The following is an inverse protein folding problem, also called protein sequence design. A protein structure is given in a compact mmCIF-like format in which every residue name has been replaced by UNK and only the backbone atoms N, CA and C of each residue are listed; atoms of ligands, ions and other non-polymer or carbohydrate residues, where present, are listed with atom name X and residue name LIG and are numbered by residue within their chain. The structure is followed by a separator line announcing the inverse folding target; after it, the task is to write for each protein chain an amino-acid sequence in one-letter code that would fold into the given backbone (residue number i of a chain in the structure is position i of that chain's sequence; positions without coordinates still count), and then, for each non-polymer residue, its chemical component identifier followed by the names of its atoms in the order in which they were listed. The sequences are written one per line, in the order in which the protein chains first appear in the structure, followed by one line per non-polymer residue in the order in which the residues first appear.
data_IF_620697977169
#
_entry.id   IF_620697977169
#
_cell.length_a   1.000
_cell.length_b   1.000
_cell.length_c   1.000
_cell.angle_alpha   90.00
_cell.angle_beta   90.00
_cell.angle_gamma   90.00
#
_symmetry.space_group_name_H-M   'P 1'
#
loop_
_entity.id
_entity.type
_entity.pdbx_description
1 polymer ?
#
# COMPACT_ATOMS: atom_id res chain seq x y z
N UNK A 1 4.05 15.88 0.20
CA UNK A 1 2.38 16.62 0.43
C UNK A 1 2.57 17.86 -0.53
N UNK A 2 1.98 17.65 -1.54
CA UNK A 2 0.86 18.52 -2.59
C UNK A 2 0.63 19.90 -2.39
N UNK A 3 1.11 20.79 -2.18
CA UNK A 3 0.46 22.25 -1.81
C UNK A 3 0.37 23.24 -3.55
N UNK A 4 1.58 22.87 -4.14
CA UNK A 4 1.62 23.90 -5.62
C UNK A 4 1.41 23.11 -6.69
N UNK A 5 0.53 22.98 -7.38
CA UNK A 5 0.21 22.26 -8.65
C UNK A 5 -0.05 23.27 -10.02
N UNK A 6 0.83 23.05 -11.05
CA UNK A 6 1.16 23.31 -12.22
C UNK A 6 0.64 22.88 -13.21
N UNK A 7 0.04 23.23 -14.63
CA UNK A 7 -0.72 22.30 -14.96
C UNK A 7 0.02 23.32 -16.46
N UNK A 8 1.40 22.76 -17.01
CA UNK A 8 2.27 22.93 -18.37
C UNK A 8 1.42 23.06 -19.62
N UNK A 9 0.80 24.31 -20.34
CA UNK A 9 0.06 24.25 -21.68
C UNK A 9 1.32 24.68 -22.88
N UNK A 10 1.08 24.40 -24.14
CA UNK A 10 1.84 25.01 -25.21
C UNK A 10 1.50 26.32 -25.85
N UNK A 11 1.55 26.37 -26.40
CA UNK A 11 1.00 27.26 -27.97
C UNK A 11 -0.66 26.82 -27.56
N UNK A 12 -0.80 25.39 -27.98
CA UNK A 12 -2.38 25.17 -27.90
C UNK A 12 -2.36 23.99 -26.68
N UNK A 13 -3.48 24.40 -26.24
CA UNK A 13 -4.06 23.63 -25.18
C UNK A 13 -5.38 22.18 -25.59
N UNK A 14 -5.00 21.44 -25.03
CA UNK A 14 -6.16 20.00 -24.92
C UNK A 14 -7.13 20.42 -24.25
N UNK A 15 -7.99 20.58 -24.53
CA UNK A 15 -9.20 21.17 -23.06
C UNK A 15 -9.43 19.92 -22.70
N UNK A 16 -9.79 18.76 -22.70
CA UNK A 16 -10.12 17.76 -21.81
C UNK A 16 -8.92 17.39 -20.61
N UNK A 17 -7.82 16.55 -21.58
CA UNK A 17 -6.75 16.56 -20.68
C UNK A 17 -6.38 17.72 -19.84
N UNK A 18 -6.46 18.94 -20.15
CA UNK A 18 -6.10 19.93 -19.26
C UNK A 18 -7.55 19.86 -18.18
N UNK A 19 -8.38 19.82 -18.28
CA UNK A 19 -9.78 19.98 -17.70
C UNK A 19 -9.77 18.87 -16.84
N UNK A 20 -9.53 17.60 -16.72
CA UNK A 20 -8.93 16.54 -16.58
C UNK A 20 -8.04 16.87 -14.61
N UNK A 21 -6.90 17.56 -15.00
CA UNK A 21 -6.10 17.91 -13.94
C UNK A 21 -6.46 18.75 -13.36
N UNK A 22 -7.21 19.92 -14.15
CA UNK A 22 -8.22 21.00 -13.00
C UNK A 22 -9.02 20.28 -12.28
N UNK A 23 -9.64 19.17 -12.77
CA UNK A 23 -10.94 18.77 -12.31
C UNK A 23 -10.74 18.03 -11.03
N UNK A 24 -9.26 17.35 -10.86
CA UNK A 24 -8.62 16.90 -10.10
C UNK A 24 -7.79 17.82 -8.82
N UNK A 25 -7.00 18.95 -9.35
CA UNK A 25 -5.67 19.25 -8.31
C UNK A 25 -6.71 21.16 -8.46
N UNK A 26 -6.72 21.36 -9.44
CA UNK A 26 -7.36 23.08 -9.38
C UNK A 26 -8.71 23.50 -8.96
N UNK A 27 -9.81 22.49 -8.11
CA UNK A 27 -11.16 22.85 -7.39
C UNK A 27 -11.20 22.74 -6.05
N UNK A 28 -11.54 23.69 -5.18
CA UNK A 28 -11.59 24.00 -4.07
C UNK A 28 -13.38 23.28 -3.44
N UNK A 29 -12.42 21.93 -2.88
CA UNK A 29 -13.51 20.94 -2.09
C UNK A 29 -12.95 21.31 -0.86
N UNK A 30 -12.88 21.95 0.01
CA UNK A 30 -12.49 21.94 1.06
C UNK A 30 -14.06 21.68 1.93
N UNK A 31 -15.07 21.89 1.33
CA UNK A 31 -16.12 22.02 2.08
C UNK A 31 -16.31 20.34 2.13
N UNK A 32 -16.15 19.48 1.34
CA UNK A 32 -15.77 17.84 1.84
C UNK A 32 -14.94 17.32 1.98
N UNK A 33 -14.10 18.40 2.81
CA UNK A 33 -13.02 17.61 3.62
C UNK A 33 -11.80 17.47 2.66
N UNK A 34 -12.01 17.31 1.24
CA UNK A 34 -10.96 17.51 0.55
C UNK A 34 -9.24 18.07 0.39
N UNK A 35 -8.43 17.75 -0.30
CA UNK A 35 -7.30 18.94 0.16
C UNK A 35 -7.61 19.63 -1.09
N UNK A 36 -7.51 20.83 -0.95
CA UNK A 36 -6.69 21.94 -1.53
C UNK A 36 -5.89 22.61 -1.86
N UNK A 37 -5.34 22.60 -3.39
CA UNK A 37 -3.98 23.02 -3.91
C UNK A 37 -4.11 24.12 -4.42
N UNK A 38 -3.07 24.78 -4.31
CA UNK A 38 -2.78 26.06 -5.20
C UNK A 38 -1.89 25.81 -6.43
N UNK A 39 -3.41 25.74 -7.57
CA UNK A 39 -3.58 25.12 -8.80
C UNK A 39 -3.36 26.39 -9.98
N UNK A 40 -2.25 26.53 -10.61
CA UNK A 40 -2.18 27.21 -11.86
C UNK A 40 -1.91 26.52 -12.91
N UNK A 41 -2.45 27.49 -14.01
CA UNK A 41 -2.19 26.98 -15.50
C UNK A 41 -0.82 28.20 -16.18
N UNK A 42 0.13 27.46 -16.64
CA UNK A 42 1.45 27.88 -17.06
C UNK A 42 1.32 27.89 -18.55
N UNK A 43 1.91 28.99 -19.08
CA UNK A 43 2.58 28.60 -20.74
C UNK A 43 3.73 29.14 -21.12
N UNK A 44 4.12 29.09 -21.81
CA UNK A 44 5.68 30.00 -22.28
C UNK A 44 5.33 31.42 -21.99
N UNK A 45 4.43 31.78 -22.51
CA UNK A 45 4.38 33.25 -22.61
C UNK A 45 3.00 33.50 -22.20
N UNK A 46 2.86 34.34 -21.08
CA UNK A 46 1.43 34.28 -20.20
C UNK A 46 0.37 35.00 -21.28
N UNK A 47 -0.85 34.64 -21.05
CA UNK A 47 -2.08 34.97 -21.99
C UNK A 47 -3.06 34.18 -22.61
N UNK A 48 -3.41 34.29 -23.57
CA UNK A 48 -4.62 33.84 -24.37
C UNK A 48 -3.95 32.65 -25.26
N UNK A 49 -4.20 31.67 -24.67
CA UNK A 49 -3.80 29.98 -25.57
C UNK A 49 -5.13 29.67 -26.02
N UNK A 50 -5.20 28.85 -27.12
CA UNK A 50 -6.31 28.45 -28.06
C UNK A 50 -6.03 27.01 -27.56
N UNK A 51 -7.58 26.74 -27.38
CA UNK A 51 -7.28 25.02 -27.62
C UNK A 51 -7.98 24.17 -28.62
N UNK A 52 -7.30 23.17 -28.68
CA UNK A 52 -7.97 22.27 -29.92
C UNK A 52 -9.46 21.98 -30.31
N UNK A 53 -9.95 22.52 -29.08
CA UNK A 53 -11.95 22.44 -28.47
C UNK A 53 -12.24 23.73 -29.75
N UNK A 54 -11.29 24.64 -30.08
CA UNK A 54 -12.14 25.99 -30.70
C UNK A 54 -12.48 27.03 -29.84
N UNK A 55 -12.21 27.07 -28.48
CA UNK A 55 -12.37 28.24 -27.58
C UNK A 55 -10.96 28.86 -26.89
N UNK A 56 -10.97 29.85 -26.49
CA UNK A 56 -9.77 30.03 -26.13
C UNK A 56 -9.63 30.14 -23.85
N UNK A 57 -8.93 30.06 -23.88
CA UNK A 57 -8.24 29.85 -22.39
C UNK A 57 -7.72 31.08 -21.92
N UNK A 58 -7.65 31.18 -21.03
CA UNK A 58 -5.64 32.16 -20.57
C UNK A 58 -5.15 31.47 -19.27
N UNK A 59 -3.63 31.19 -19.61
CA UNK A 59 -2.82 31.15 -18.87
C UNK A 59 -2.36 32.60 -17.98
N UNK A 60 -2.38 32.49 -17.17
CA UNK A 60 -2.04 33.53 -16.07
C UNK A 60 -0.81 33.68 -15.79
N UNK A 61 0.35 32.57 -15.79
CA UNK A 61 1.58 32.40 -15.63
C UNK A 61 2.60 31.89 -16.63
N UNK A 62 3.62 32.26 -16.15
CA UNK A 62 4.76 31.72 -17.64
C UNK A 62 5.39 30.84 -16.63
N UNK A 63 7.08 30.12 -17.26
CA UNK A 63 7.69 29.27 -16.35
C UNK A 63 8.07 29.69 -15.34
N UNK A 64 8.15 30.55 -15.10
CA UNK A 64 8.52 30.81 -13.55
C UNK A 64 7.98 30.50 -12.12
N UNK A 65 6.20 30.01 -12.51
CA UNK A 65 5.86 29.43 -11.79
C UNK A 65 5.75 27.97 -11.25
N UNK A 66 6.86 27.34 -12.89
CA UNK A 66 7.19 25.86 -12.30
C UNK A 66 8.65 26.02 -11.50
N UNK A 67 8.96 26.84 -11.28
CA UNK A 67 10.34 26.65 -10.43
C UNK A 67 9.90 26.55 -8.41
N UNK A 68 8.59 26.90 -8.33
CA UNK A 68 7.77 26.04 -6.86
C UNK A 68 6.84 25.73 -7.06
N UNK A 69 6.88 24.26 -7.84
CA UNK A 69 6.19 23.56 -8.23
C UNK A 69 6.45 22.44 -7.38
N UNK A 70 5.27 21.70 -6.24
CA UNK A 70 5.14 20.41 -6.15
C UNK A 70 5.43 19.04 -6.98
N UNK A 71 3.88 19.59 -7.54
CA UNK A 71 3.49 18.39 -8.93
C UNK A 71 3.44 19.54 -10.17
N UNK A 72 4.14 19.65 -11.84
CA UNK A 72 3.97 19.72 -12.54
C UNK A 72 3.32 18.70 -13.86
N UNK A 73 2.03 19.50 -14.21
CA UNK A 73 1.55 17.88 -14.90
C UNK A 73 1.78 18.95 -16.27
N UNK A 74 1.43 17.84 -17.45
CA UNK A 74 1.86 18.13 -18.48
C UNK A 74 0.44 17.71 -19.40
N UNK A 75 -0.57 18.19 -19.70
CA UNK A 75 -1.45 17.71 -20.49
C UNK A 75 -1.21 17.49 -21.61
N UNK A 76 -2.24 16.92 -22.78
CA UNK A 76 -2.02 16.32 -23.81
C UNK A 76 -1.73 17.86 -24.87
N UNK A 77 -0.24 17.37 -25.33
CA UNK A 77 0.63 17.94 -26.37
C UNK A 77 0.43 18.30 -27.50
N UNK A 78 0.02 19.29 -28.52
CA UNK A 78 -0.87 19.02 -29.85
C UNK A 78 0.52 19.25 -30.48
N UNK A 79 1.58 19.87 -30.32
CA UNK A 79 3.02 19.80 -31.11
C UNK A 79 3.62 18.86 -31.01
N UNK A 80 3.29 17.54 -31.73
CA UNK A 80 4.33 16.12 -31.35
C UNK A 80 5.55 16.45 -32.33
N UNK A 81 5.23 17.00 -33.46
CA UNK A 81 6.79 17.11 -34.28
C UNK A 81 7.44 18.41 -34.37
N UNK A 82 6.79 19.33 -33.46
CA UNK A 82 7.99 20.34 -33.27
C UNK A 82 8.66 20.61 -31.70
N UNK A 83 9.58 21.14 -32.20
CA UNK A 83 10.61 21.02 -30.53
C UNK A 83 9.61 21.94 -29.91
N UNK A 84 9.43 22.07 -28.15
CA UNK A 84 8.77 22.50 -27.58
C UNK A 84 9.99 23.79 -27.26
N UNK A 85 9.41 25.02 -26.65
CA UNK A 85 9.91 25.76 -26.26
C UNK A 85 10.99 25.70 -25.31
N UNK A 86 12.20 25.74 -25.39
CA UNK A 86 13.19 25.61 -24.33
C UNK A 86 12.96 26.07 -22.77
N UNK A 87 12.88 27.43 -22.86
CA UNK A 87 12.33 27.62 -20.97
C UNK A 87 10.78 26.87 -20.40
N UNK A 88 10.39 26.15 -21.42
CA UNK A 88 9.82 25.03 -20.24
C UNK A 88 10.08 23.73 -20.30
N UNK A 89 11.21 23.23 -21.78
CA UNK A 89 12.13 22.21 -20.95
C UNK A 89 12.72 22.29 -19.71
N UNK A 90 13.76 23.11 -19.49
CA UNK A 90 14.74 23.73 -18.64
C UNK A 90 13.67 23.89 -17.28
N UNK A 91 12.37 24.49 -17.30
CA UNK A 91 11.77 24.62 -16.04
C UNK A 91 10.88 23.60 -15.66
N UNK A 92 11.00 22.10 -16.66
CA UNK A 92 10.71 20.76 -15.98
C UNK A 92 12.19 20.27 -15.49
N UNK A 93 12.85 19.90 -16.05
CA UNK A 93 14.34 19.15 -15.98
C UNK A 93 14.93 19.90 -14.30
N UNK A 94 14.69 21.40 -13.80
CA UNK A 94 14.84 22.00 -12.51
C UNK A 94 13.84 21.71 -11.46
N UNK A 95 12.24 21.43 -11.80
CA UNK A 95 11.91 21.25 -11.18
C UNK A 95 12.04 19.69 -10.63
N UNK A 96 12.41 18.85 -11.73
CA UNK A 96 12.24 17.60 -11.49
C UNK A 96 13.74 17.28 -10.37
N UNK A 97 14.77 18.05 -11.12
CA UNK A 97 16.43 17.85 -10.17
C UNK A 97 16.18 18.31 -8.72
N UNK A 98 14.90 19.82 -8.73
CA UNK A 98 14.68 20.10 -7.23
C UNK A 98 13.58 18.54 -6.03
N UNK A 99 13.45 17.99 -6.88
CA UNK A 99 12.50 16.83 -6.26
C UNK A 99 10.89 17.35 -6.17
N UNK A 100 10.69 17.93 -7.42
CA UNK A 100 9.05 17.82 -7.82
C UNK A 100 8.27 16.44 -8.50
N UNK A 101 7.43 16.59 -8.49
CA UNK A 101 7.15 15.10 -9.18
C UNK A 101 6.55 16.05 -10.68
N UNK A 102 6.45 14.96 -11.16
CA UNK A 102 5.97 15.63 -12.93
C UNK A 102 5.01 14.32 -13.73
N UNK A 103 3.39 14.49 -14.14
CA UNK A 103 2.59 14.08 -14.87
C UNK A 103 2.23 14.12 -15.84
N UNK A 104 2.33 13.69 -16.95
CA UNK A 104 1.78 13.47 -18.06
C UNK A 104 0.70 12.78 -18.24
N UNK A 105 -0.32 13.61 -19.33
CA UNK A 105 -1.69 13.09 -19.53
C UNK A 105 -1.92 12.97 -21.03
N UNK A 106 -1.87 11.65 -21.84
CA UNK A 106 -1.91 11.76 -23.33
C UNK A 106 -0.59 11.82 -23.91
N UNK A 107 -0.96 12.97 -24.93
CA UNK A 107 0.29 12.59 -25.75
C UNK A 107 1.35 13.94 -25.04
N UNK A 108 1.17 14.86 -23.61
CA UNK A 108 1.77 15.61 -22.66
C UNK A 108 3.78 14.13 -22.22
N UNK A 109 3.47 13.45 -22.74
CA UNK A 109 4.54 12.64 -22.31
C UNK A 109 5.81 12.79 -23.78
N UNK A 110 5.16 13.78 -25.15
CA UNK A 110 6.35 13.84 -25.65
C UNK A 110 7.46 14.93 -25.29
N UNK A 111 6.53 15.78 -24.66
CA UNK A 111 7.15 16.85 -23.91
C UNK A 111 8.43 16.49 -22.96
N UNK A 112 8.00 15.50 -21.37
CA UNK A 112 8.87 15.16 -20.88
C UNK A 112 9.82 14.17 -21.56
N UNK A 113 9.18 13.82 -22.73
CA UNK A 113 10.74 12.59 -23.54
C UNK A 113 11.86 13.57 -23.70
N UNK A 114 11.42 14.76 -24.91
CA UNK A 114 12.21 16.29 -25.18
C UNK A 114 12.84 16.69 -23.75
N UNK A 115 12.49 17.03 -22.76
CA UNK A 115 13.09 17.29 -21.43
C UNK A 115 14.04 16.23 -21.34
N UNK A 116 14.36 15.01 -22.02
CA UNK A 116 15.01 13.58 -21.52
C UNK A 116 14.36 12.89 -20.13
N UNK A 117 13.77 13.51 -19.49
CA UNK A 117 13.23 13.18 -18.15
C UNK A 117 12.60 11.53 -18.32
N UNK A 118 11.91 11.26 -19.50
CA UNK A 118 11.78 10.00 -19.90
C UNK A 118 13.27 8.57 -20.30
N UNK A 119 14.48 9.36 -20.27
CA UNK A 119 15.22 8.33 -20.81
C UNK A 119 15.65 7.36 -20.01
N UNK A 120 15.38 5.75 -20.51
CA UNK A 120 15.59 4.70 -19.94
C UNK A 120 14.57 4.18 -18.81
N UNK A 121 13.47 5.17 -18.98
CA UNK A 121 12.71 4.85 -18.04
C UNK A 121 10.89 4.38 -18.43
N UNK A 122 10.24 3.27 -18.17
CA UNK A 122 9.27 3.28 -18.69
C UNK A 122 8.25 4.47 -18.89
N UNK A 123 7.23 4.51 -19.86
CA UNK A 123 6.18 5.60 -20.20
C UNK A 123 4.84 4.97 -20.94
N UNK A 124 3.88 5.35 -20.52
CA UNK A 124 2.71 5.65 -21.25
C UNK A 124 2.57 6.95 -22.23
N UNK A 125 1.93 6.82 -23.21
CA UNK A 125 1.49 7.53 -23.84
C UNK A 125 0.01 6.96 -24.29
N UNK A 126 -1.09 7.80 -24.96
CA UNK A 126 -2.03 7.29 -26.19
C UNK A 126 -1.23 6.07 -26.97
N UNK A 127 -2.02 5.56 -27.11
CA UNK A 127 -2.05 3.89 -28.12
C UNK A 127 -1.35 4.43 -29.49
N UNK A 128 -2.54 5.21 -30.32
CA UNK A 128 -2.20 5.78 -31.46
C UNK A 128 -0.83 6.39 -31.33
N UNK A 129 -0.23 7.16 -30.90
CA UNK A 129 0.59 7.76 -30.83
C UNK A 129 2.46 7.17 -29.64
N UNK A 130 2.01 6.33 -29.54
CA UNK A 130 3.28 5.38 -28.51
C UNK A 130 4.23 5.03 -29.57
N UNK A 131 4.14 4.23 -30.61
CA UNK A 131 5.02 4.17 -32.01
C UNK A 131 5.85 5.04 -32.58
N UNK A 132 4.69 6.41 -32.26
CA UNK A 132 5.57 7.40 -32.88
C UNK A 132 6.51 8.27 -31.66
N UNK A 133 5.86 8.35 -30.29
CA UNK A 133 6.92 8.42 -29.11
C UNK A 133 8.02 7.75 -28.83
N UNK A 134 8.32 6.54 -29.19
CA UNK A 134 9.05 5.58 -29.52
C UNK A 134 10.30 5.81 -30.68
N UNK A 135 9.78 6.34 -31.65
CA UNK A 135 10.40 6.30 -32.87
C UNK A 135 11.36 7.79 -33.01
N UNK A 136 10.53 8.47 -32.08
CA UNK A 136 11.28 10.47 -31.64
C UNK A 136 12.30 10.19 -30.77
N UNK A 137 11.83 8.74 -29.61
CA UNK A 137 12.58 8.95 -28.39
C UNK A 137 13.13 7.56 -28.02
N UNK A 138 14.13 7.19 -29.05
CA UNK A 138 14.43 5.46 -28.79
C UNK A 138 14.95 5.14 -27.17
N UNK A 139 15.22 6.42 -26.43
CA UNK A 139 15.75 6.26 -24.94
C UNK A 139 14.57 5.90 -23.68
N UNK A 140 13.07 6.01 -24.38
CA UNK A 140 12.07 5.76 -23.63
C UNK A 140 11.70 4.60 -23.82
N UNK A 141 11.39 3.43 -22.96
CA UNK A 141 10.89 2.39 -22.94
C UNK A 141 9.28 2.83 -22.85
N UNK A 142 8.74 2.73 -24.30
CA UNK A 142 7.16 2.97 -24.13
C UNK A 142 6.73 1.62 -23.79
N UNK A 143 5.54 2.10 -23.29
CA UNK A 143 4.59 0.64 -22.54
C UNK A 143 3.17 1.30 -22.88
N UNK A 144 2.54 0.19 -24.17
CA UNK A 144 1.25 0.65 -24.92
C UNK A 144 0.50 -0.32 -24.12
N UNK A 145 0.74 -0.90 -23.32
CA UNK A 145 -0.66 -1.98 -22.62
C UNK A 145 -1.04 -1.64 -21.15
N UNK A 146 -0.68 -0.20 -21.16
CA UNK A 146 -0.98 0.35 -19.65
C UNK A 146 -1.63 1.62 -19.43
N UNK A 147 -2.65 1.53 -18.86
CA UNK A 147 -2.79 3.22 -18.68
C UNK A 147 -2.24 4.14 -18.28
N UNK A 148 -1.59 4.15 -17.19
CA UNK A 148 -0.45 5.13 -16.54
C UNK A 148 0.81 4.18 -16.17
N UNK A 149 1.76 4.62 -16.06
CA UNK A 149 2.98 4.08 -15.31
C UNK A 149 3.53 5.05 -14.38
N UNK A 150 4.19 4.67 -13.08
CA UNK A 150 4.84 5.75 -12.59
C UNK A 150 6.45 5.04 -12.76
N UNK A 151 7.38 5.89 -13.08
CA UNK A 151 8.66 5.49 -13.09
C UNK A 151 9.73 6.48 -12.65
N UNK A 152 9.80 6.37 -10.79
CA UNK A 152 10.29 7.50 -10.44
C UNK A 152 10.09 8.59 -9.84
N UNK A 153 10.07 9.89 -10.41
CA UNK A 153 9.14 11.44 -10.20
C UNK A 153 8.58 11.74 -11.26
N UNK A 154 8.72 10.54 -12.55
CA UNK A 154 7.35 10.48 -13.84
C UNK A 154 6.34 9.29 -13.56
N UNK A 155 5.33 10.19 -13.61
CA UNK A 155 3.86 9.38 -13.68
C UNK A 155 3.48 9.64 -15.25
N UNK A 156 3.00 8.87 -16.33
CA UNK A 156 2.56 8.94 -17.49
C UNK A 156 1.34 8.11 -17.72
N UNK A 157 0.42 8.72 -18.49
CA UNK A 157 -0.70 8.23 -19.12
C UNK A 157 -1.50 8.30 -19.88
N UNK A 158 -2.14 7.28 -20.61
CA UNK A 158 -2.55 7.30 -22.10
C UNK A 158 -3.14 8.29 -21.98
N UNK A 159 -4.38 9.24 -21.58
CA UNK A 159 -5.19 10.27 -22.20
C UNK A 159 -6.43 9.85 -21.50
N UNK A 160 -7.71 10.25 -21.97
CA UNK A 160 -8.94 10.50 -21.85
C UNK A 160 -8.99 10.09 -20.03
N UNK A 161 -9.78 8.80 -20.16
CA UNK A 161 -10.01 8.32 -18.50
C UNK A 161 -9.05 8.05 -17.91
N UNK A 162 -7.54 7.27 -18.59
CA UNK A 162 -6.51 6.80 -17.81
C UNK A 162 -5.86 7.83 -17.25
N UNK A 163 -6.39 9.21 -17.50
CA UNK A 163 -5.48 10.45 -16.94
C UNK A 163 -6.38 10.72 -15.66
N UNK A 164 -7.44 10.39 -15.62
CA UNK A 164 -8.51 10.37 -14.04
C UNK A 164 -7.74 9.36 -13.64
N UNK A 165 -7.39 8.72 -13.87
CA UNK A 165 -7.23 7.33 -12.84
C UNK A 165 -5.70 7.43 -12.49
N UNK A 166 -4.39 8.17 -13.04
CA UNK A 166 -3.53 8.50 -13.29
C UNK A 166 -3.46 9.30 -11.33
N UNK A 167 -4.20 10.74 -12.27
CA UNK A 167 -4.58 11.79 -10.88
C UNK A 167 -4.86 11.10 -9.69
N UNK A 168 -5.95 10.05 -9.76
CA UNK A 168 -6.14 9.37 -8.24
C UNK A 168 -5.58 8.93 -7.96
N UNK A 169 -4.41 8.14 -8.69
CA UNK A 169 -3.38 7.40 -8.13
C UNK A 169 -2.52 8.09 -7.57
N UNK A 170 -2.02 9.72 -7.97
CA UNK A 170 -1.21 10.13 -7.44
C UNK A 170 -1.92 10.86 -5.80
N UNK A 171 -3.26 11.20 -6.15
CA UNK A 171 -4.04 11.74 -4.72
C UNK A 171 -3.89 10.67 -3.82
N UNK A 172 -3.93 9.27 -4.19
CA UNK A 172 -3.54 8.08 -3.21
C UNK A 172 -2.47 8.38 -2.41
N UNK A 173 -1.42 8.31 -3.30
CA UNK A 173 0.03 8.11 -2.61
C UNK A 173 0.26 9.41 -1.69
N UNK A 174 -0.54 10.44 -1.81
CA UNK A 174 -0.17 12.07 -1.17
C UNK A 174 -1.44 11.99 0.35
N UNK A 175 -2.49 11.64 -0.33
CA UNK A 175 -3.38 11.76 0.62
C UNK A 175 -3.92 10.56 1.34
N UNK A 176 -3.58 9.43 0.59
CA UNK A 176 -4.76 8.21 1.08
C UNK A 176 -5.85 7.84 0.21
N UNK A 177 -6.22 6.51 0.23
CA UNK A 177 -7.25 5.79 -0.49
C UNK A 177 -7.96 6.83 -0.51
N UNK A 178 -8.78 6.98 1.11
CA UNK A 178 -10.25 7.89 1.87
C UNK A 178 -10.61 9.10 0.94
N UNK A 179 -9.21 9.57 0.40
CA UNK A 179 -9.39 10.82 -0.10
C UNK A 179 -9.45 10.80 -1.45
N UNK A 180 -8.88 10.14 -2.28
CA UNK A 180 -8.82 9.30 -3.10
C UNK A 180 -10.07 8.94 -3.86
N UNK A 181 -10.99 7.95 -3.16
CA UNK A 181 -12.11 7.66 -3.52
C UNK A 181 -13.22 8.89 -2.79
N UNK A 182 -13.14 9.45 -2.01
CA UNK A 182 -13.56 10.74 -1.68
C UNK A 182 -13.85 11.84 -3.33
N UNK A 183 -12.89 12.12 -3.54
CA UNK A 183 -12.16 12.45 -4.70
C UNK A 183 -13.01 11.97 -5.81
N UNK A 184 -12.63 10.48 -6.26
CA UNK A 184 -13.89 9.85 -7.36
C UNK A 184 -14.82 10.11 -7.14
N UNK A 185 -15.96 9.79 -6.04
CA UNK A 185 -17.06 9.68 -5.69
C UNK A 185 -17.85 11.50 -6.44
N UNK A 186 -17.12 11.95 -6.11
CA UNK A 186 -17.41 13.11 -6.08
C UNK A 186 -17.41 13.99 -7.60
N UNK A 187 -16.84 13.29 -8.45
CA UNK A 187 -16.09 12.91 -10.18
C UNK A 187 -17.18 12.58 -10.87
N UNK A 188 -17.89 11.15 -10.33
CA UNK A 188 -18.41 10.54 -10.72
C UNK A 188 -17.80 9.06 -11.36
N UNK A 189 -16.88 8.79 -10.90
CA UNK A 189 -15.61 7.81 -11.62
C UNK A 189 -15.51 6.67 -10.93
N UNK A 190 -15.61 5.67 -11.54
CA UNK A 190 -15.37 4.63 -10.74
C UNK A 190 -13.76 5.05 -9.24
N UNK A 191 -13.95 4.60 -8.41
CA UNK A 191 -12.76 4.49 -7.40
C UNK A 191 -11.42 4.42 -8.11
N UNK A 192 -10.84 3.18 -8.91
CA UNK A 192 -9.82 2.99 -9.29
C UNK A 192 -9.65 1.84 -10.96
N UNK A 193 -9.38 2.27 -11.59
CA UNK A 193 -8.51 1.39 -12.34
C UNK A 193 -7.05 1.25 -12.23
N UNK A 194 -6.67 -0.47 -12.34
CA UNK A 194 -5.39 -0.22 -11.94
C UNK A 194 -4.51 -0.01 -13.86
N UNK A 195 -3.35 0.53 -13.19
CA UNK A 195 -2.72 1.15 -13.93
C UNK A 195 -2.27 0.12 -15.28
N UNK A 196 -2.20 -0.96 -14.81
CA UNK A 196 -1.63 -2.05 -16.03
C UNK A 196 -2.87 -2.56 -16.87
N UNK A 197 -4.03 -1.83 -16.51
CA UNK A 197 -5.18 -2.45 -17.38
C UNK A 197 -4.84 -1.57 -19.14
N UNK A 198 -5.29 -2.27 -20.02
CA UNK A 198 -4.86 -2.10 -21.42
C UNK A 198 -5.88 -0.68 -22.32
N UNK A 199 -5.04 -0.05 -22.67
CA UNK A 199 -5.83 1.40 -23.41
C UNK A 199 -6.61 0.39 -24.73
N UNK A 200 -7.85 0.36 -24.33
CA UNK A 200 -8.87 0.72 -25.40
C UNK A 200 -9.08 -1.05 -26.22
N UNK A 201 -9.88 -1.66 -26.72
CA UNK A 201 -9.54 -2.95 -27.14
C UNK A 201 -10.96 -2.67 -28.54
N UNK A 202 -10.02 -2.94 -29.65
CA UNK A 202 -10.93 -3.08 -31.24
C UNK A 202 -10.95 -4.67 -30.74
N UNK A 203 -12.45 -4.72 -30.28
CA UNK A 203 -12.96 -6.64 -30.59
C UNK A 203 -13.99 -6.49 -31.81
N UNK A 204 -13.79 -6.88 -32.89
CA UNK A 204 -15.38 -7.52 -33.74
C UNK A 204 -16.21 -7.81 -32.82
N UNK A 205 -17.16 -7.47 -32.04
CA UNK A 205 -18.25 -8.26 -30.85
C UNK A 205 -18.57 -9.03 -31.97
N UNK A 206 -18.43 -10.81 -31.99
CA UNK A 206 -19.47 -11.43 -32.39
C UNK A 206 -20.83 -11.19 -31.51
N UNK A 207 -21.70 -10.90 -32.31
CA UNK A 207 -23.16 -10.78 -31.50
C UNK A 207 -23.32 -12.01 -30.94
N UNK A 208 -23.00 -11.76 -29.33
CA UNK A 208 -23.52 -13.18 -28.13
C UNK A 208 -24.88 -12.76 -27.25
N UNK A 209 -26.22 -13.27 -27.70
CA UNK A 209 -27.28 -12.63 -27.24
C UNK A 209 -27.61 -12.54 -25.78
N UNK A 210 -28.27 -12.32 -25.33
CA UNK A 210 -28.42 -12.14 -23.77
C UNK A 210 -27.75 -11.95 -22.68
N UNK A 211 -28.08 -10.70 -21.96
CA UNK A 211 -27.65 -10.47 -20.25
C UNK A 211 -26.41 -10.09 -20.02
N UNK A 212 -26.72 -9.01 -19.67
CA UNK A 212 -25.19 -8.51 -19.00
C UNK A 212 -23.67 -8.81 -19.13
N UNK A 213 -23.40 -7.92 -19.99
CA UNK A 213 -21.66 -8.00 -20.68
C UNK A 213 -21.06 -7.95 -18.97
N UNK A 214 -19.33 -8.70 -19.84
CA UNK A 214 -18.55 -8.28 -18.86
C UNK A 214 -18.43 -7.26 -17.90
N UNK A 215 -18.61 -5.94 -18.27
CA UNK A 215 -18.66 -4.62 -17.00
C UNK A 215 -19.83 -4.75 -16.09
N UNK A 216 -21.13 -5.55 -15.92
CA UNK A 216 -21.82 -6.18 -15.02
C UNK A 216 -21.56 -6.95 -14.08
N UNK A 217 -20.59 -7.83 -14.99
CA UNK A 217 -20.18 -9.07 -14.00
C UNK A 217 -18.72 -8.15 -12.76
N UNK A 218 -18.33 -7.53 -13.61
CA UNK A 218 -17.11 -7.00 -12.75
C UNK A 218 -17.73 -5.79 -11.73
N UNK A 219 -18.63 -5.51 -11.83
CA UNK A 219 -19.22 -4.49 -10.82
C UNK A 219 -19.48 -5.48 -9.81
N UNK A 220 -20.58 -6.65 -10.36
CA UNK A 220 -20.74 -7.53 -9.15
C UNK A 220 -19.25 -8.43 -7.85
N UNK A 221 -18.56 -8.37 -8.98
CA UNK A 221 -17.38 -9.05 -8.99
C UNK A 221 -16.43 -7.84 -7.40
N UNK A 222 -16.93 -7.09 -7.59
CA UNK A 222 -16.41 -5.76 -6.48
C UNK A 222 -17.42 -6.04 -5.76
N UNK A 223 -18.51 -6.07 -5.77
CA UNK A 223 -19.54 -6.15 -4.09
C UNK A 223 -19.22 -7.69 -3.56
N UNK A 224 -19.00 -8.58 -4.40
CA UNK A 224 -18.87 -9.93 -3.57
C UNK A 224 -16.64 -9.89 -3.64
N UNK A 225 -15.76 -9.41 -2.91
CA UNK A 225 -14.42 -9.81 -3.13
C UNK A 225 -14.56 -10.80 -2.38
N UNK A 226 -15.36 -10.94 -0.89
CA UNK A 226 -14.82 -11.98 0.59
C UNK A 226 -15.59 -13.36 0.05
N UNK A 227 -16.29 -13.34 -1.08
CA UNK A 227 -16.59 -14.65 -1.81
C UNK A 227 -15.35 -15.83 -2.64
N UNK A 228 -14.94 -16.55 -2.43
CA UNK A 228 -14.64 -17.82 -3.49
C UNK A 228 -14.61 -17.60 -5.28
N UNK A 229 -14.48 -16.30 -6.03
CA UNK A 229 -14.64 -16.07 -7.03
C UNK A 229 -13.94 -17.17 -7.93
N UNK A 230 -14.35 -17.81 -8.33
CA UNK A 230 -13.10 -19.25 -9.37
C UNK A 230 -13.52 -18.53 -10.45
N UNK A 231 -12.41 -19.02 -11.11
CA UNK A 231 -12.60 -18.63 -13.19
C UNK A 231 -14.04 -19.50 -13.73
N UNK A 232 -14.47 -20.87 -12.93
CA UNK A 232 -15.32 -21.72 -13.64
C UNK A 232 -16.64 -20.93 -13.04
N UNK A 233 -16.92 -20.41 -11.92
CA UNK A 233 -18.26 -19.76 -11.39
C UNK A 233 -18.56 -18.30 -12.60
N UNK A 234 -17.32 -17.65 -12.54
CA UNK A 234 -17.18 -16.16 -13.29
C UNK A 234 -17.77 -16.64 -14.52
N UNK A 235 -17.29 -17.64 -15.60
CA UNK A 235 -17.72 -17.88 -16.78
C UNK A 235 -18.64 -18.54 -17.14
N UNK A 236 -19.21 -19.13 -15.86
CA UNK A 236 -20.72 -19.73 -16.08
C UNK A 236 -21.77 -18.39 -15.36
N UNK A 237 -21.43 -17.46 -14.92
CA UNK A 237 -22.02 -16.33 -15.18
C UNK A 237 -22.43 -15.73 -15.92
N UNK A 238 -21.43 -15.70 -16.88
CA UNK A 238 -20.61 -14.68 -18.25
C UNK A 238 -21.40 -15.50 -19.07
N UNK A 239 -22.28 -17.13 -19.24
CA UNK A 239 -22.25 -17.90 -19.74
C UNK A 239 -21.68 -18.16 -21.22
N UNK A 240 -20.33 -18.18 -20.89
CA UNK A 240 -19.24 -18.48 -21.67
C UNK A 240 -18.22 -19.72 -20.94
N UNK A 241 -17.58 -20.72 -21.68
CA UNK A 241 -16.75 -21.53 -21.32
C UNK A 241 -15.56 -20.98 -20.73
N UNK A 242 -14.91 -21.37 -19.44
CA UNK A 242 -13.61 -21.30 -18.75
C UNK A 242 -12.46 -20.15 -19.67
N UNK A 243 -12.36 -20.82 -20.67
CA UNK A 243 -11.20 -20.75 -21.88
C UNK A 243 -11.74 -19.39 -22.66
N UNK A 244 -12.69 -19.31 -22.65
CA UNK A 244 -13.75 -18.20 -23.59
C UNK A 244 -13.62 -16.96 -22.57
N UNK A 245 -13.89 -16.80 -21.71
CA UNK A 245 -14.22 -16.33 -20.91
C UNK A 245 -12.65 -15.72 -20.24
N UNK A 246 -11.67 -16.53 -19.37
CA UNK A 246 -10.41 -15.63 -19.48
C UNK A 246 -9.67 -15.11 -20.63
N UNK A 247 -9.94 -16.16 -21.92
CA UNK A 247 -9.18 -14.93 -23.25
C UNK A 247 -10.41 -13.62 -23.08
N UNK A 248 -11.45 -13.24 -23.21
CA UNK A 248 -12.20 -12.20 -23.15
C UNK A 248 -11.98 -11.25 -21.98
N UNK A 249 -11.84 -11.54 -20.95
CA UNK A 249 -11.50 -11.41 -19.70
C UNK A 249 -10.28 -10.91 -19.64
N UNK A 250 -9.13 -11.51 -20.31
CA UNK A 250 -7.90 -10.83 -20.17
C UNK A 250 -7.77 -9.41 -21.74
N UNK A 251 -8.50 -9.85 -22.80
CA UNK A 251 -9.15 -8.68 -23.70
C UNK A 251 -9.46 -7.44 -22.85
N UNK A 252 -10.34 -8.02 -22.62
CA UNK A 252 -11.25 -6.42 -21.30
C UNK A 252 -10.61 -5.52 -20.25
N UNK A 253 -9.59 -6.55 -19.67
CA UNK A 253 -9.20 -5.73 -18.65
C UNK A 253 -7.60 -5.80 -18.73
N UNK A 254 -7.74 -6.40 -19.86
CA UNK A 254 -5.61 -6.52 -19.63
C UNK A 254 -4.68 -7.25 -18.92
N UNK A 255 -5.59 -7.81 -18.22
CA UNK A 255 -5.12 -8.71 -17.38
C UNK A 255 -5.81 -9.98 -17.19
N UNK A 256 -5.52 -11.25 -16.28
CA UNK A 256 -6.15 -12.65 -16.14
C UNK A 256 -7.36 -12.18 -15.15
N UNK A 257 -8.48 -13.08 -14.72
CA UNK A 257 -9.60 -13.19 -13.63
C UNK A 257 -9.42 -12.96 -12.29
N UNK A 258 -7.68 -14.50 -11.96
CA UNK A 258 -7.06 -13.83 -10.48
C UNK A 258 -6.11 -12.91 -10.50
N UNK A 259 -5.71 -12.34 -11.43
CA UNK A 259 -4.76 -11.22 -11.23
C UNK A 259 -5.98 -9.96 -10.98
N UNK A 260 -6.97 -9.80 -11.53
CA UNK A 260 -7.53 -8.79 -11.45
C UNK A 260 -8.39 -9.21 -9.94
N UNK A 261 -8.57 -9.89 -9.41
CA UNK A 261 -9.26 -10.14 -8.56
C UNK A 261 -8.24 -9.96 -7.17
N UNK A 262 -7.44 -10.38 -7.67
CA UNK A 262 -6.33 -10.27 -6.39
C UNK A 262 -5.72 -8.76 -5.98
N UNK A 263 -5.68 -7.50 -7.17
CA UNK A 263 -5.57 -6.53 -7.31
C UNK A 263 -6.75 -5.56 -6.70
N UNK A 264 -7.96 -5.63 -6.84
CA UNK A 264 -9.47 -5.35 -6.43
C UNK A 264 -9.28 -5.83 -4.39
N UNK A 265 -8.86 -6.92 -4.05
CA UNK A 265 -8.95 -7.41 -2.87
C UNK A 265 -7.74 -6.85 -2.08
N UNK A 266 -6.59 -6.35 -2.37
CA UNK A 266 -5.61 -5.69 -2.05
C UNK A 266 -6.03 -4.49 -2.15
N UNK A 267 -6.42 -3.45 -3.10
CA UNK A 267 -7.23 -2.26 -2.68
C UNK A 267 -8.26 -2.22 -1.77
N UNK A 268 -8.81 -2.93 -1.68
CA UNK A 268 -10.07 -2.81 -0.83
C UNK A 268 -9.39 -3.30 1.26
N UNK A 269 -8.08 -3.94 1.01
CA UNK A 269 -7.42 -4.30 2.14
C UNK A 269 -6.90 -2.61 2.33
N UNK A 270 -6.41 -2.13 1.68
CA UNK A 270 -5.84 -0.67 1.92
C UNK A 270 -6.74 0.47 2.26
N UNK A 271 -8.15 0.39 1.60
CA UNK A 271 -8.79 0.92 1.84
C UNK A 271 -9.34 1.01 3.74
N UNK A 272 -9.52 -0.42 4.22
CA UNK A 272 -9.90 -0.83 5.35
C UNK A 272 -8.68 -0.30 6.56
N UNK A 273 -7.42 -0.83 5.72
CA UNK A 273 -6.32 -0.11 6.74
C UNK A 273 -5.97 1.25 7.05
N UNK A 274 -6.10 2.29 6.14
CA UNK A 274 -5.95 3.48 5.95
C UNK A 274 -7.26 4.03 6.87
N UNK A 275 -8.89 3.75 6.03
CA UNK A 275 -9.90 4.27 7.11
C UNK A 275 -10.36 3.82 8.47
N UNK A 276 -9.83 2.96 8.90
CA UNK A 276 -10.45 1.93 9.73
C UNK A 276 -9.18 1.68 11.01
N UNK A 277 -9.86 1.29 12.27
CA UNK A 277 -8.46 0.50 12.93
C UNK A 277 -8.73 -0.67 13.03
N UNK A 278 -9.41 -1.85 12.30
CA UNK A 278 -9.50 -3.05 12.20
C UNK A 278 -8.23 -4.10 12.29
N UNK A 279 -8.30 -5.01 13.18
CA UNK A 279 -7.08 -5.98 13.14
C UNK A 279 -6.75 -6.84 11.66
N UNK A 280 -5.31 -6.38 11.12
CA UNK A 280 -5.23 -7.32 9.98
C UNK A 280 -6.17 -8.34 9.69
N UNK A 281 -6.11 -9.23 10.40
CA UNK A 281 -6.91 -10.28 10.05
C UNK A 281 -8.21 -10.50 9.90
N UNK A 282 -8.88 -9.45 10.53
CA UNK A 282 -10.64 -8.53 9.86
C UNK A 282 -9.98 -8.06 8.75
N UNK A 283 -9.48 -7.32 8.56
CA UNK A 283 -9.15 -6.65 7.18
C UNK A 283 -8.83 -7.90 5.86
N UNK A 284 -8.14 -8.53 6.50
CA UNK A 284 -8.10 -10.29 5.55
C UNK A 284 -9.51 -10.75 5.06
N UNK A 285 -10.01 -10.74 5.96
CA UNK A 285 -11.38 -11.77 6.08
C UNK A 285 -12.27 -11.00 5.14
N UNK A 286 -12.38 -9.49 5.08
CA UNK A 286 -13.20 -8.90 4.50
C UNK A 286 -12.97 -8.49 2.93
N UNK A 287 -11.46 -8.52 3.06
CA UNK A 287 -11.20 -8.11 1.48
C UNK A 287 -10.77 -9.60 0.71
N UNK A 288 -11.04 -10.91 0.99
CA UNK A 288 -11.40 -11.81 0.68
C UNK A 288 -10.25 -12.66 0.68
N UNK A 289 -8.97 -12.40 1.56
CA UNK A 289 -7.78 -13.15 1.22
C UNK A 289 -8.47 -14.66 2.83
N UNK A 290 -9.15 -14.59 2.94
CA UNK A 290 -9.72 -15.51 4.12
C UNK A 290 -8.41 -15.24 5.42
N UNK A 291 -7.43 -15.21 5.40
CA UNK A 291 -5.97 -14.72 6.77
C UNK A 291 -5.48 -13.32 6.40
N UNK A 292 -4.84 -13.46 7.66
CA UNK A 292 -4.12 -12.16 7.77
C UNK A 292 -2.39 -12.38 7.10
N UNK A 293 -2.43 -13.75 7.01
CA UNK A 293 -1.07 -14.36 6.35
C UNK A 293 -1.12 -14.25 4.90
N UNK A 294 -1.96 -14.48 4.34
CA UNK A 294 -2.48 -14.54 3.05
C UNK A 294 -2.15 -13.35 2.08
N UNK A 295 -3.31 -12.07 3.33
CA UNK A 295 -2.78 -10.70 2.76
C UNK A 295 -1.77 -10.29 3.11
N UNK A 296 -1.13 -10.61 3.99
CA UNK A 296 0.45 -10.20 4.44
C UNK A 296 1.12 -10.53 2.86
N UNK A 297 1.65 -11.89 2.66
CA UNK A 297 1.99 -12.60 1.68
C UNK A 297 2.17 -11.64 0.33
N UNK A 298 0.47 -11.42 -0.43
CA UNK A 298 0.35 -10.62 -1.22
C UNK A 298 0.42 -8.92 -1.28
N UNK A 299 0.03 -8.63 0.35
CA UNK A 299 0.45 -7.22 0.31
C UNK A 299 2.11 -6.83 0.17
N UNK A 300 2.90 -7.27 0.86
CA UNK A 300 4.67 -7.42 0.65
C UNK A 300 5.00 -7.45 -0.92
N UNK A 301 4.41 -8.30 -1.79
CA UNK A 301 4.53 -8.82 -2.72
C UNK A 301 4.37 -7.70 -4.06
N UNK A 302 2.95 -7.16 -3.46
CA UNK A 302 2.57 -5.94 -4.65
C UNK A 302 2.64 -4.41 -3.89
N UNK A 303 3.01 -4.45 -2.75
CA UNK A 303 3.24 -3.10 -2.62
C UNK A 303 4.71 -2.87 -1.64
N UNK A 304 5.19 -4.36 -1.34
CA UNK A 304 7.15 -3.66 -0.76
C UNK A 304 7.02 -3.69 0.48
N UNK A 305 5.92 -3.78 1.07
CA UNK A 305 5.73 -3.37 2.91
C UNK A 305 4.59 -4.17 3.10
N UNK A 306 4.36 -4.08 4.67
CA UNK A 306 3.43 -5.34 5.26
C UNK A 306 2.67 -4.36 6.02
N UNK A 307 0.94 -4.78 5.68
CA UNK A 307 -0.34 -4.54 6.00
C UNK A 307 -0.35 -3.33 7.10
N UNK A 308 0.43 -3.62 8.51
CA UNK A 308 0.64 -2.91 9.26
C UNK A 308 1.62 -1.77 9.32
N UNK A 309 2.58 -1.74 8.62
CA UNK A 309 3.56 -0.68 7.75
C UNK A 309 2.66 0.27 7.11
N UNK A 310 2.13 -0.23 5.99
CA UNK A 310 1.06 0.69 5.15
C UNK A 310 0.23 1.45 6.09
N UNK A 311 -0.41 1.18 7.25
CA UNK A 311 -1.20 1.81 8.52
C UNK A 311 -0.63 2.73 8.42
N UNK A 312 0.56 2.51 9.25
CA UNK A 312 1.18 3.59 10.21
C UNK A 312 1.66 4.54 8.74
N UNK A 313 2.02 4.61 7.92
CA UNK A 313 2.67 5.71 6.94
C UNK A 313 1.17 6.50 6.97
N UNK A 314 0.17 5.70 6.59
CA UNK A 314 -0.87 6.75 5.79
C UNK A 314 -2.04 7.31 7.15
N UNK A 315 -1.90 6.66 8.88
CA UNK A 315 -2.84 7.26 9.41
C UNK A 315 -1.79 8.41 10.56
N UNK A 316 -0.74 8.96 10.05
CA UNK A 316 0.29 9.95 10.91
C UNK A 316 0.20 9.53 12.49
N UNK A 317 0.61 8.18 12.51
CA UNK A 317 1.15 7.52 13.84
C UNK A 317 2.73 7.74 13.33
N UNK A 318 3.44 9.02 13.70
CA UNK A 318 4.63 9.11 14.03
C UNK A 318 5.10 8.73 15.39
N UNK A 319 6.28 8.09 14.85
CA UNK A 319 7.33 7.65 16.00
C UNK A 319 7.37 8.90 17.03
N UNK A 320 6.47 8.17 18.34
CA UNK A 320 6.62 9.14 19.16
C UNK A 320 8.01 8.83 20.14
N UNK A 321 9.29 9.61 19.49
CA UNK A 321 10.28 10.15 20.31
C UNK A 321 10.14 11.00 21.07
N UNK A 322 10.21 10.49 22.45
CA UNK A 322 10.44 11.50 23.53
C UNK A 322 9.20 13.18 23.54
N UNK A 323 7.89 12.36 24.31
CA UNK A 323 7.26 13.41 25.04
C UNK A 323 6.39 12.82 26.48
N UNK A 324 7.15 13.46 27.56
CA UNK A 324 6.35 12.98 28.71
C UNK A 324 4.94 12.61 29.16
N UNK A 325 4.66 11.84 29.46
CA UNK A 325 3.05 11.73 29.67
C UNK A 325 2.87 12.10 30.96
N UNK A 326 1.59 13.44 30.96
CA UNK A 326 1.37 14.09 32.40
C UNK A 326 -0.52 12.94 32.72
N UNK A 327 -0.67 13.60 33.69
CA UNK A 327 -1.09 12.53 34.28
C UNK A 327 -2.70 11.93 34.26
N UNK A 328 -3.14 10.63 33.83
CA UNK A 328 -4.33 10.02 33.76
C UNK A 328 -4.38 8.82 34.68
N UNK A 329 -4.78 9.14 36.15
CA UNK A 329 -4.22 8.23 37.13
C UNK A 329 -4.77 6.82 37.44
N UNK A 330 -4.18 5.76 37.30
CA UNK A 330 -4.35 4.73 38.23
C UNK A 330 -3.37 3.69 37.32
N UNK A 331 -2.14 3.52 38.34
CA UNK A 331 -1.58 2.12 38.22
C UNK A 331 -1.31 1.05 36.57
N UNK A 332 -0.34 1.83 35.77
CA UNK A 332 0.31 1.10 34.62
C UNK A 332 1.27 0.31 35.92
N UNK A 333 0.92 -1.06 35.79
CA UNK A 333 2.01 -2.19 35.68
C UNK A 333 2.72 -2.18 34.51
N UNK A 334 4.25 -2.32 34.78
CA UNK A 334 5.11 -2.49 33.68
C UNK A 334 5.06 -4.06 33.74
N UNK A 335 5.07 -4.60 32.51
CA UNK A 335 5.20 -6.08 32.46
C UNK A 335 6.70 -6.71 31.45
N UNK A 336 7.31 -7.64 31.40
CA UNK A 336 7.77 -7.91 30.42
C UNK A 336 7.57 -9.24 29.63
N UNK A 337 7.65 -9.70 28.47
CA UNK A 337 6.87 -10.91 27.74
C UNK A 337 7.91 -11.72 27.20
N UNK A 338 8.19 -13.18 27.59
CA UNK A 338 8.91 -13.55 26.82
C UNK A 338 8.45 -14.53 25.49
N UNK A 339 9.22 -13.89 24.38
CA UNK A 339 8.72 -14.93 23.12
C UNK A 339 9.03 -15.69 22.43
N UNK A 340 8.99 -16.16 21.74
CA UNK A 340 9.24 -16.80 20.35
C UNK A 340 8.34 -16.35 18.84
N UNK A 341 8.33 -15.73 18.36
CA UNK A 341 7.50 -14.98 17.39
C UNK A 341 7.08 -16.06 16.90
N UNK A 342 7.30 -16.96 15.79
CA UNK A 342 7.22 -17.78 15.88
C UNK A 342 5.88 -18.94 16.24
N UNK A 343 5.80 -19.10 17.87
CA UNK A 343 5.07 -19.54 18.24
C UNK A 343 3.48 -18.96 18.01
N UNK A 344 2.37 -19.53 18.06
CA UNK A 344 1.05 -19.22 18.35
C UNK A 344 0.61 -18.93 19.35
N UNK A 345 1.00 -19.68 20.41
CA UNK A 345 0.50 -19.13 21.87
C UNK A 345 0.94 -18.33 22.18
N UNK A 346 2.58 -17.67 22.12
CA UNK A 346 2.97 -16.13 22.64
C UNK A 346 2.27 -15.26 21.38
N UNK A 347 1.91 -15.39 20.12
CA UNK A 347 0.59 -14.40 19.70
C UNK A 347 -0.48 -14.11 20.12
N UNK A 348 -0.86 -15.64 20.51
CA UNK A 348 -2.14 -15.43 21.60
C UNK A 348 -2.35 -14.48 22.68
N UNK A 349 -1.06 -14.78 23.31
CA UNK A 349 -0.75 -13.41 24.39
C UNK A 349 -0.17 -12.35 24.51
N UNK A 350 0.33 -11.95 23.43
CA UNK A 350 0.40 -10.55 22.96
C UNK A 350 -1.00 -9.89 22.31
N UNK A 351 -1.79 -10.36 21.88
CA UNK A 351 -2.52 -9.89 21.54
C UNK A 351 -4.13 -10.10 22.76
N UNK A 352 -4.21 -10.64 23.34
CA UNK A 352 -4.88 -10.74 24.84
C UNK A 352 -4.04 -9.72 25.61
N UNK A 353 -3.04 -8.88 25.60
CA UNK A 353 -2.47 -8.25 26.66
C UNK A 353 -2.24 -7.11 25.90
N UNK A 354 -2.18 -6.81 24.39
CA UNK A 354 -2.86 -5.69 23.57
C UNK A 354 -4.04 -5.09 23.83
N UNK A 355 -5.18 -6.25 23.98
CA UNK A 355 -6.86 -6.26 23.92
C UNK A 355 -6.92 -5.44 25.00
N UNK A 356 -6.34 -5.91 26.59
CA UNK A 356 -6.63 -5.66 27.95
C UNK A 356 -5.55 -4.28 27.64
N UNK A 357 -4.85 -3.66 27.08
CA UNK A 357 -4.28 -2.43 27.41
C UNK A 357 -2.97 -2.52 28.05
N UNK A 358 -2.74 -3.55 28.56
CA UNK A 358 -1.44 -3.97 29.28
C UNK A 358 -0.07 -2.69 28.88
N UNK A 359 0.89 -2.75 29.59
CA UNK A 359 1.79 -1.90 29.56
C UNK A 359 2.59 -3.09 29.17
N UNK A 360 4.02 -3.60 28.39
CA UNK A 360 4.64 -4.43 27.94
C UNK A 360 5.91 -4.46 27.52
N UNK A 361 7.14 -4.88 27.71
CA UNK A 361 8.13 -5.11 26.64
C UNK A 361 8.64 -6.27 26.32
N UNK A 362 9.12 -6.34 25.16
CA UNK A 362 9.02 -8.16 24.35
C UNK A 362 10.45 -8.17 24.31
N UNK A 363 10.68 -9.28 25.36
CA UNK A 363 12.30 -10.23 25.43
C UNK A 363 11.85 -11.25 24.24
N UNK A 364 12.69 -11.60 23.05
CA UNK A 364 13.00 -12.13 22.08
C UNK A 364 14.38 -13.35 22.54
N UNK A 365 13.91 -14.49 23.87
CA UNK A 365 14.85 -14.73 24.37
C UNK A 365 15.63 -15.83 23.75
N UNK A 366 15.39 -16.52 22.08
CA UNK A 366 16.35 -16.98 21.36
C UNK A 366 17.06 -16.09 20.72
N UNK A 367 17.39 -14.47 20.74
CA UNK A 367 17.75 -13.89 20.01
C UNK A 367 18.64 -13.07 21.17
N UNK A 368 18.19 -13.37 21.90
CA UNK A 368 18.87 -12.81 23.79
C UNK A 368 18.64 -13.36 24.68
N UNK A 369 18.92 -14.60 24.57
CA UNK A 369 19.10 -15.92 25.70
C UNK A 369 19.31 -15.61 27.58
N UNK A 370 18.89 -15.70 28.26
CA UNK A 370 18.28 -15.06 29.75
C UNK A 370 19.95 -15.77 30.30
N UNK A 371 20.69 -14.95 30.82
CA UNK A 371 21.54 -15.67 31.76
C UNK A 371 20.95 -16.63 33.21
N UNK A 372 21.63 -17.12 33.62
CA UNK A 372 20.86 -18.25 34.76
C UNK A 372 20.90 -17.37 36.08
N UNK A 373 21.22 -16.33 36.52
CA UNK A 373 20.92 -15.29 37.23
C UNK A 373 19.36 -14.53 37.42
N UNK A 374 18.76 -14.54 35.61
CA UNK A 374 18.01 -14.02 35.24
C UNK A 374 17.12 -14.84 35.33
N UNK A 375 17.35 -16.71 34.62
CA UNK A 375 16.56 -17.64 34.85
C UNK A 375 16.08 -17.51 36.30
N UNK A 376 16.76 -17.75 37.58
CA UNK A 376 16.52 -17.73 38.81
C UNK A 376 15.66 -16.71 39.23
N UNK A 377 15.50 -15.40 39.12
CA UNK A 377 15.06 -14.32 39.13
C UNK A 377 13.47 -14.76 38.71
N UNK A 378 12.90 -15.12 37.66
CA UNK A 378 12.35 -15.50 36.67
C UNK A 378 11.54 -16.50 37.55
N UNK A 379 12.17 -17.76 38.17
CA UNK A 379 11.48 -18.55 38.56
C UNK A 379 11.05 -18.68 40.16
N UNK A 380 11.78 -17.89 40.78
CA UNK A 380 11.32 -17.08 41.62
C UNK A 380 9.96 -16.95 41.96
N UNK A 381 9.88 -15.76 41.07
CA UNK A 381 8.60 -14.96 40.52
C UNK A 381 7.62 -16.36 40.17
N UNK A 382 7.71 -17.09 39.39
CA UNK A 382 6.72 -18.01 38.80
C UNK A 382 6.64 -19.11 40.00
N UNK A 383 7.47 -19.29 41.15
CA UNK A 383 7.48 -20.55 42.16
C UNK A 383 7.17 -21.84 41.41
N UNK A 384 8.32 -21.55 40.55
CA UNK A 384 8.62 -22.98 39.77
C UNK A 384 10.22 -23.48 39.97
N UNK A 385 10.41 -24.51 39.10
CA UNK A 385 11.84 -25.47 38.90
C UNK A 385 12.53 -25.00 38.17
N UNK A 386 13.38 -25.24 37.38
CA UNK A 386 13.79 -24.75 36.22
C UNK A 386 13.77 -26.34 35.16
N UNK A 387 13.05 -27.42 36.04
CA UNK A 387 12.59 -28.89 35.34
C UNK A 387 11.19 -28.28 34.77
N UNK A 388 10.20 -28.19 35.13
CA UNK A 388 9.38 -27.37 35.57
C UNK A 388 8.93 -26.41 34.27
N UNK A 389 9.88 -25.52 33.58
CA UNK A 389 9.90 -24.99 32.45
C UNK A 389 10.77 -25.13 31.34
N UNK A 390 11.22 -26.88 31.91
CA UNK A 390 11.38 -27.33 30.42
C UNK A 390 10.93 -28.20 29.65
N UNK A 391 11.11 -28.26 28.43
CA UNK A 391 10.21 -28.61 27.10
C UNK A 391 10.73 -30.01 26.58
N UNK A 392 11.18 -31.00 27.78
CA UNK A 392 11.62 -32.39 27.08
C UNK A 392 11.49 -32.87 25.93
N UNK A 393 10.64 -32.43 25.02
CA UNK A 393 9.89 -33.25 23.36
C UNK A 393 10.82 -32.11 22.76
N UNK A 394 11.27 -31.13 22.82
CA UNK A 394 12.30 -30.68 21.75
C UNK A 394 13.38 -31.54 21.32
N UNK A 395 14.01 -31.74 20.30
CA UNK A 395 15.07 -32.41 20.07
C UNK A 395 16.84 -31.97 20.30
N UNK A 396 16.72 -30.90 21.17
CA UNK A 396 18.02 -30.29 21.87
C UNK A 396 17.82 -30.83 23.40
N UNK A 397 16.27 -31.22 23.63
CA UNK A 397 15.98 -32.22 25.18
C UNK A 397 17.13 -33.80 25.22
N UNK A 398 16.36 -34.16 23.78
CA UNK A 398 17.28 -35.67 23.53
C UNK A 398 18.72 -35.66 22.92
N UNK A 399 19.10 -34.64 23.11
CA UNK A 399 20.86 -34.50 22.86
C UNK A 399 21.33 -34.51 23.92
N UNK A 400 20.50 -33.60 25.08
CA UNK A 400 20.86 -33.55 25.90
C UNK A 400 20.63 -34.48 27.10
N UNK A 401 19.82 -35.03 26.58
CA UNK A 401 19.10 -36.24 27.91
C UNK A 401 19.09 -36.00 28.72
N UNK A 402 18.14 -34.81 29.03
CA UNK A 402 17.51 -33.86 29.98
C UNK A 402 16.44 -34.54 30.75
N UNK A 403 15.53 -35.47 30.02
CA UNK A 403 14.76 -36.88 30.43
C UNK A 403 14.63 -37.16 31.93
N UNK A 404 15.60 -37.78 31.79
CA UNK A 404 16.38 -38.57 32.89
C UNK A 404 17.42 -37.94 34.22
N UNK A 405 17.27 -36.46 33.44
CA UNK A 405 18.32 -35.80 35.05
C UNK A 405 17.32 -35.92 36.16
N UNK A 406 18.06 -35.82 37.42
CA UNK A 406 17.73 -36.03 39.07
C UNK A 406 16.86 -34.33 39.10
N UNK A 407 15.95 -34.68 39.60
CA UNK A 407 15.13 -33.50 39.88
C UNK A 407 15.03 -32.72 41.30
N UNK A 408 16.26 -32.74 41.78
CA UNK A 408 16.67 -32.57 43.17
C UNK A 408 17.86 -31.00 43.35
N UNK A 409 18.07 -30.06 44.25
CA UNK A 409 18.42 -29.42 44.84
C UNK A 409 20.26 -29.41 44.26
N UNK A 410 20.42 -30.49 44.10
CA UNK A 410 22.36 -30.83 43.69
C UNK A 410 21.98 -30.57 42.50
N UNK A 411 21.44 -30.70 41.67
CA UNK A 411 21.56 -30.71 40.15
C UNK A 411 20.39 -29.27 39.54
N UNK A 412 19.86 -28.60 40.42
CA UNK A 412 19.39 -27.80 40.29
C UNK A 412 20.06 -26.51 39.03
N UNK A 413 21.57 -25.84 39.59
CA UNK A 413 22.43 -25.71 38.64
C UNK A 413 22.60 -26.06 37.51
N UNK A 414 22.80 -27.04 37.20
CA UNK A 414 22.87 -27.83 35.99
C UNK A 414 22.07 -27.81 34.83
N UNK A 415 20.82 -27.52 35.74
CA UNK A 415 19.58 -27.60 34.70
C UNK A 415 19.50 -26.19 34.22
N UNK A 416 19.46 -25.05 34.95
CA UNK A 416 19.58 -23.41 34.55
C UNK A 416 20.64 -23.22 33.71
N UNK A 417 21.88 -23.96 33.93
CA UNK A 417 22.81 -24.03 32.69
C UNK A 417 22.11 -24.07 31.48
N UNK A 418 21.83 -25.23 31.19
CA UNK A 418 20.84 -26.08 29.93
C UNK A 418 19.88 -25.30 29.61
N UNK A 419 19.05 -24.41 30.20
CA UNK A 419 17.95 -23.73 29.61
C UNK A 419 19.03 -22.10 29.45
N UNK A 420 19.68 -21.74 30.02
CA UNK A 420 20.43 -20.85 29.70
C UNK A 420 21.21 -20.36 28.37
N UNK A 421 21.61 -22.12 28.25
CA UNK A 421 22.46 -21.99 26.82
C UNK A 421 21.91 -22.94 25.70
N UNK A 422 20.97 -23.27 25.89
CA UNK A 422 19.98 -24.00 24.98
C UNK A 422 18.58 -23.27 25.42
N UNK A 423 18.16 -21.75 25.23
CA UNK A 423 16.95 -21.71 25.23
C UNK A 423 15.75 -21.88 24.64
N UNK A 424 15.55 -22.15 23.52
CA UNK A 424 14.72 -23.54 23.08
C UNK A 424 14.00 -23.96 24.18
N UNK A 425 14.55 -24.70 24.92
CA UNK A 425 14.17 -25.35 26.03
C UNK A 425 12.97 -24.80 27.04
N UNK A 426 13.18 -23.49 26.89
CA UNK A 426 12.38 -22.81 28.13
C UNK A 426 10.57 -22.76 27.46
N UNK A 427 10.25 -23.22 28.29
CA UNK A 427 8.72 -23.06 27.94
C UNK A 427 8.14 -21.70 27.72
N UNK A 428 7.22 -21.25 26.81
CA UNK A 428 6.72 -19.83 26.51
C UNK A 428 5.13 -19.66 26.01
N UNK A 429 4.68 -18.78 26.53
CA UNK A 429 5.33 -17.46 26.94
C UNK A 429 5.41 -17.44 28.50
N UNK A 430 6.47 -16.66 28.73
CA UNK A 430 6.77 -16.28 30.04
C UNK A 430 6.34 -14.80 29.75
N UNK A 431 5.70 -14.22 31.27
CA UNK A 431 5.38 -13.09 31.63
C UNK A 431 5.22 -12.42 32.84
N UNK A 432 6.05 -11.60 32.90
CA UNK A 432 6.40 -11.16 34.32
C UNK A 432 6.03 -9.63 34.73
N UNK A 433 5.73 -9.17 35.49
CA UNK A 433 4.86 -7.64 36.03
C UNK A 433 6.07 -7.16 37.16
N UNK A 434 5.90 -6.28 37.38
CA UNK A 434 6.79 -5.24 38.12
C UNK A 434 6.16 -5.55 39.54
N UNK A 435 4.81 -5.72 39.79
CA UNK A 435 4.28 -6.61 40.97
C UNK A 435 4.60 -7.76 41.58
N UNK A 436 5.32 -8.02 41.18
CA UNK A 436 5.93 -10.02 41.30
C UNK A 436 5.47 -10.68 40.67
N UNK A 437 4.33 -10.56 39.96
CA UNK A 437 3.27 -11.49 39.40
C UNK A 437 4.31 -11.77 38.10
N UNK A 438 3.89 -13.60 38.14
CA UNK A 438 4.49 -14.03 37.28
C UNK A 438 3.62 -15.25 36.12
N UNK A 439 3.76 -15.61 35.11
CA UNK A 439 2.75 -17.17 34.72
C UNK A 439 3.85 -17.26 33.29
N UNK A 440 3.47 -18.66 33.14
CA UNK A 440 4.04 -18.78 31.50
C UNK A 440 2.29 -18.93 30.91
N UNK A 441 2.51 -18.24 30.12
CA UNK A 441 0.91 -17.98 29.15
C UNK A 441 0.88 -18.69 28.38
N UNK A 442 0.49 -20.07 28.84
CA UNK A 442 -0.02 -21.30 27.82
C UNK A 442 -1.62 -21.07 27.16
N UNK A 443 -2.23 -20.35 28.29
CA UNK A 443 -4.01 -20.49 27.91
C UNK A 443 -4.05 -19.38 28.44
N UNK A 444 -5.46 -17.84 27.65
CA UNK A 444 -5.72 -16.92 28.13
C UNK A 444 -6.11 -16.52 29.80
N UNK A 445 -6.84 -17.84 29.86
CA UNK A 445 -6.91 -17.52 31.93
C UNK A 445 -5.33 -17.34 32.12
N UNK A 446 -4.46 -17.91 32.58
CA UNK A 446 -3.11 -17.57 32.80
C UNK A 446 -3.11 -16.35 32.29
N UNK A 447 -2.80 -16.07 30.92
CA UNK A 447 -2.22 -14.45 30.63
C UNK A 447 -2.98 -13.28 31.84
N UNK A 448 -4.32 -13.43 31.61
CA UNK A 448 -5.60 -12.62 32.25
C UNK A 448 -4.95 -12.72 34.02
N UNK A 449 -4.47 -13.43 34.52
CA UNK A 449 -4.67 -13.71 36.40
C UNK A 449 -2.85 -13.03 36.42
N UNK A 450 -2.15 -12.27 35.12
CA UNK A 450 -1.23 -11.49 35.95
C UNK A 450 -1.81 -9.81 35.30
N UNK A 451 -2.97 -10.26 34.11
CA UNK A 451 -3.47 -8.83 34.16
C UNK A 451 -4.41 -8.00 35.22
N UNK A 452 -4.55 -8.89 35.94
CA UNK A 452 -4.90 -8.06 37.39
C UNK A 452 -6.56 -7.95 36.97
N UNK A 453 -7.33 -8.61 35.99
CA UNK A 453 -8.17 -8.79 35.75
C UNK A 453 -9.44 -10.27 36.77
#
# INVERSE_FOLDING_TARGET
MLRNVVALVGEQAAAFELGVVAQVFGLDRSDDGLPVHDFAVCAATPGPVRTTSGFTLHAGHGPERVADADLVTVPAWPQLEADPPEELVEALREAVARGARVLSVCTGAFLLAAAGLLDGRRAATHWQFADRLARRHPRVRVDRDVLYVEDGPVLTSAGAAAGIDACLHLVRLEHGAATANALARRMVVPAHRSGGQAQFIEMPVPAARTGHGLTGLLDWMQEHLDEPLTVEALAARAAMSPRTFARHFKAATGTTPHRWLLDQRLQLAEELLESTALPVDTVAARAGFGSGDTLRHHFAARRGVGPSAHRRTFRNEEPALGRAPQPHRKDRRSMEIWINPACSKCRSAISLMDAEGASYTVRRYLEQPPTVQELEAVLGRLSLEPWDITRTGEPAAAELGVGDWPRDEEHRARWLEALATRPELIQRPIITADDGSAVVGRTPEAVRSVLGS
#
